data_IF_108436690354
#
_entry.id   IF_108436690354
#
_cell.length_a   1.000
_cell.length_b   1.000
_cell.length_c   1.000
_cell.angle_alpha   90.00
_cell.angle_beta   90.00
_cell.angle_gamma   90.00
#
_symmetry.space_group_name_H-M   'P 1'
#
loop_
_entity.id
_entity.type
_entity.pdbx_description
1 polymer ?
#
# COMPACT_ATOMS: atom_id res chain seq x y z
N UNK A 1 -53.00 19.25 44.98
CA UNK A 1 -51.90 19.30 44.15
C UNK A 1 -50.51 18.51 44.59
N UNK A 2 -50.97 17.39 43.89
CA UNK A 2 -49.92 16.17 44.73
C UNK A 2 -49.95 15.05 42.87
N UNK A 3 -50.75 15.64 41.99
CA UNK A 3 -50.34 14.49 40.74
C UNK A 3 -49.79 14.52 39.75
N UNK A 4 -49.10 16.24 40.27
CA UNK A 4 -48.53 16.91 39.32
C UNK A 4 -47.43 16.79 39.15
N UNK A 5 -46.73 16.27 40.54
CA UNK A 5 -45.34 16.26 40.25
C UNK A 5 -44.35 15.22 39.74
N UNK A 6 -45.65 14.17 39.74
CA UNK A 6 -45.04 12.98 39.33
C UNK A 6 -44.82 12.82 37.73
N UNK A 7 -45.87 13.33 37.14
CA UNK A 7 -45.66 13.30 35.69
C UNK A 7 -44.31 14.45 35.11
N UNK A 8 -43.98 15.35 35.93
CA UNK A 8 -42.46 16.28 35.79
C UNK A 8 -41.37 15.27 36.40
N UNK A 9 -41.00 14.50 36.64
CA UNK A 9 -40.43 13.72 37.53
C UNK A 9 -39.88 12.70 35.71
N UNK A 10 -40.64 11.84 35.62
CA UNK A 10 -40.89 11.21 34.89
C UNK A 10 -40.58 12.04 33.51
N UNK A 11 -40.83 12.94 33.13
CA UNK A 11 -40.25 13.43 31.76
C UNK A 11 -39.02 13.98 31.71
N UNK A 12 -38.49 14.21 33.09
CA UNK A 12 -36.90 14.97 32.90
C UNK A 12 -36.32 13.51 32.77
N UNK A 13 -36.48 12.57 33.60
CA UNK A 13 -35.71 11.15 33.34
C UNK A 13 -35.86 10.19 32.10
N UNK A 14 -37.28 10.75 31.31
CA UNK A 14 -37.22 10.38 30.40
C UNK A 14 -36.18 11.34 29.35
N UNK A 15 -35.84 12.56 28.89
CA UNK A 15 -35.27 13.13 28.07
C UNK A 15 -33.55 13.02 28.66
N UNK A 16 -33.37 12.99 30.30
CA UNK A 16 -31.96 12.63 30.47
C UNK A 16 -31.46 11.43 29.72
N UNK A 17 -32.67 10.46 29.12
CA UNK A 17 -31.77 8.86 28.88
C UNK A 17 -32.19 9.37 27.09
N UNK A 18 -32.54 10.36 26.29
CA UNK A 18 -32.16 10.97 25.32
C UNK A 18 -31.21 11.76 25.02
N UNK A 19 -30.46 11.88 26.00
CA UNK A 19 -29.36 12.87 25.75
C UNK A 19 -28.29 11.88 25.95
N UNK A 20 -28.38 11.35 27.10
CA UNK A 20 -27.32 10.25 27.46
C UNK A 20 -26.37 9.34 26.29
N UNK A 21 -26.96 9.38 25.35
CA UNK A 21 -26.88 8.07 24.43
C UNK A 21 -26.56 8.40 23.25
N UNK A 22 -25.48 10.00 23.21
CA UNK A 22 -24.56 10.40 22.20
C UNK A 22 -23.56 10.30 23.10
N UNK A 23 -23.19 8.84 23.27
CA UNK A 23 -21.72 8.39 23.25
C UNK A 23 -21.59 8.66 22.05
N UNK A 24 -20.67 9.76 21.46
CA UNK A 24 -19.88 9.38 20.40
C UNK A 24 -18.98 8.13 20.37
N UNK A 25 -20.40 6.69 20.05
CA UNK A 25 -19.31 5.83 19.60
C UNK A 25 -18.37 6.28 18.10
N UNK A 26 -17.03 6.69 18.42
CA UNK A 26 -16.24 6.83 17.93
C UNK A 26 -16.01 5.38 17.82
N UNK A 27 -16.58 5.12 16.27
CA UNK A 27 -16.14 3.94 15.32
C UNK A 27 -15.34 4.26 15.11
N UNK A 28 -14.45 3.00 15.65
CA UNK A 28 -12.73 3.09 14.96
C UNK A 28 -13.38 3.12 13.69
N UNK A 29 -12.25 3.41 12.89
CA UNK A 29 -12.60 3.49 11.28
C UNK A 29 -12.42 2.16 11.21
N UNK A 30 -12.86 1.77 10.27
CA UNK A 30 -13.43 0.54 9.85
C UNK A 30 -12.54 0.03 8.68
N UNK A 31 -11.51 0.57 8.16
CA UNK A 31 -10.32 0.93 7.43
C UNK A 31 -9.10 1.92 7.81
N UNK A 32 -8.01 1.43 7.29
CA UNK A 32 -6.48 2.88 7.82
C UNK A 32 -6.62 2.82 6.37
N UNK A 33 -5.58 3.79 6.09
CA UNK A 33 -5.02 4.58 4.81
C UNK A 33 -3.84 4.23 4.19
N UNK A 34 -3.30 3.03 3.89
CA UNK A 34 -1.88 2.82 3.34
C UNK A 34 -1.65 3.87 2.37
N UNK A 35 -0.52 4.24 2.84
CA UNK A 35 0.27 5.21 1.88
C UNK A 35 1.21 4.35 1.71
N UNK A 36 1.94 4.30 0.43
CA UNK A 36 3.01 3.29 -0.52
C UNK A 36 3.88 4.28 -1.33
N UNK A 37 5.19 3.35 -0.95
CA UNK A 37 6.43 4.40 -1.34
C UNK A 37 7.20 3.19 -2.43
N UNK A 38 7.04 2.60 -3.54
CA UNK A 38 7.58 1.58 -4.07
C UNK A 38 9.09 2.24 -4.41
N UNK A 39 10.07 1.22 -4.04
CA UNK A 39 11.42 1.95 -4.46
C UNK A 39 11.69 0.56 -5.52
N UNK A 40 12.40 0.86 -6.78
CA UNK A 40 12.82 -0.06 -7.18
C UNK A 40 14.26 0.13 -7.90
N UNK A 41 14.89 -0.70 -7.73
CA UNK A 41 16.43 -0.80 -8.50
C UNK A 41 16.27 -1.78 -9.13
N UNK A 42 17.45 -1.39 -10.43
CA UNK A 42 17.55 -2.65 -11.25
C UNK A 42 19.37 -2.75 -11.75
N UNK A 43 19.63 -4.24 -11.89
CA UNK A 43 20.79 -4.51 -11.83
C UNK A 43 21.14 -5.47 -13.07
N UNK A 44 22.11 -4.99 -13.80
CA UNK A 44 22.59 -5.84 -15.09
C UNK A 44 23.14 -7.46 -13.92
N UNK A 45 22.96 -7.89 -14.71
CA UNK A 45 23.75 -9.75 -14.31
C UNK A 45 24.13 -11.01 -15.46
N UNK A 46 25.59 -11.36 -15.60
CA UNK A 46 26.10 -11.91 -16.56
C UNK A 46 25.27 -13.63 -16.87
N UNK A 47 26.23 -14.17 -17.37
CA UNK A 47 25.41 -15.53 -17.63
C UNK A 47 25.76 -16.33 -15.80
N UNK A 48 26.61 -15.93 -15.13
CA UNK A 48 26.70 -17.02 -13.79
C UNK A 48 26.09 -15.80 -12.52
N UNK A 49 25.05 -15.23 -13.04
CA UNK A 49 24.42 -14.22 -12.05
C UNK A 49 25.41 -13.26 -11.37
N UNK A 50 26.53 -12.61 -11.51
CA UNK A 50 27.81 -11.96 -11.06
C UNK A 50 26.51 -10.65 -11.70
N UNK A 51 27.11 -9.47 -10.25
CA UNK A 51 26.43 -8.05 -10.75
C UNK A 51 27.25 -7.54 -11.59
N UNK A 52 27.05 -6.97 -12.68
CA UNK A 52 27.60 -5.81 -13.33
C UNK A 52 27.27 -4.75 -12.79
N UNK A 53 28.33 -3.80 -13.18
CA UNK A 53 29.10 -2.71 -12.38
C UNK A 53 28.33 -1.58 -13.77
N UNK A 54 27.53 -1.58 -14.43
CA UNK A 54 27.17 -0.51 -15.39
C UNK A 54 25.63 0.05 -15.12
N UNK A 55 25.73 1.38 -16.05
CA UNK A 55 24.85 2.37 -15.50
C UNK A 55 23.48 1.84 -15.97
N UNK A 56 22.23 1.91 -15.56
CA UNK A 56 20.99 1.71 -15.86
C UNK A 56 19.81 2.31 -16.17
N UNK A 57 20.88 3.55 -15.84
CA UNK A 57 19.53 4.68 -15.63
C UNK A 57 19.09 5.21 -17.44
N UNK A 58 18.23 5.73 -17.67
CA UNK A 58 17.38 5.09 -18.83
C UNK A 58 16.40 4.09 -19.12
N UNK A 59 16.49 2.91 -17.83
CA UNK A 59 15.60 1.61 -17.89
C UNK A 59 14.64 2.38 -17.77
N UNK A 60 13.60 1.34 -18.80
CA UNK A 60 11.92 1.91 -18.62
C UNK A 60 11.41 0.72 -17.39
N UNK A 61 10.82 1.69 -16.52
CA UNK A 61 10.33 0.53 -15.34
C UNK A 61 8.64 0.72 -15.38
N UNK A 62 7.93 -0.39 -14.93
CA UNK A 62 6.53 -0.46 -14.68
C UNK A 62 6.41 -0.23 -12.99
N UNK A 63 5.62 0.25 -12.68
CA UNK A 63 5.24 0.05 -11.41
C UNK A 63 3.76 -0.10 -11.02
N UNK A 64 3.32 -1.30 -10.53
CA UNK A 64 1.81 -1.34 -10.73
C UNK A 64 1.70 -1.28 -8.99
N UNK A 65 0.84 -0.50 -8.66
CA UNK A 65 -0.03 -0.90 -7.05
C UNK A 65 -1.58 -1.31 -6.88
N UNK A 66 -2.05 -2.63 -6.52
CA UNK A 66 -3.46 -2.74 -6.56
C UNK A 66 -3.73 -2.98 -5.42
N UNK A 67 -5.08 -3.06 -5.43
CA UNK A 67 -6.14 -3.65 -4.10
C UNK A 67 -7.05 -4.57 -4.60
N UNK A 68 -7.03 -5.37 -4.15
CA UNK A 68 -8.09 -6.99 -4.27
C UNK A 68 -7.80 -6.99 -6.29
N UNK A 69 -6.66 -6.95 -6.75
CA UNK A 69 -6.72 -6.79 -8.09
C UNK A 69 -7.69 -6.22 -8.81
N UNK A 70 -7.99 -4.84 -8.61
CA UNK A 70 -9.07 -4.34 -9.26
C UNK A 70 -8.70 -2.89 -8.81
N UNK A 71 -8.44 -1.97 -8.75
CA UNK A 71 -8.38 -1.02 -8.31
C UNK A 71 -6.79 -0.56 -8.70
N UNK A 72 -5.88 0.00 -9.60
CA UNK A 72 -5.00 0.26 -9.66
C UNK A 72 -4.26 1.27 -9.98
N UNK A 73 -3.33 1.65 -9.44
CA UNK A 73 -2.58 2.69 -9.81
C UNK A 73 -1.04 1.78 -10.27
N UNK A 74 -1.23 2.62 -11.80
CA UNK A 74 -0.05 2.74 -12.50
C UNK A 74 0.84 3.55 -12.85
N UNK A 75 2.31 3.53 -12.96
CA UNK A 75 3.15 4.38 -13.14
C UNK A 75 4.08 3.90 -13.93
N UNK A 76 4.67 4.61 -14.52
CA UNK A 76 5.78 4.15 -15.64
C UNK A 76 6.80 5.37 -15.62
N UNK A 77 8.19 4.46 -15.03
CA UNK A 77 9.37 5.71 -14.53
C UNK A 77 10.81 4.88 -15.13
N UNK A 78 11.59 5.80 -15.19
CA UNK A 78 12.75 5.52 -15.70
C UNK A 78 13.67 6.10 -14.66
N UNK A 79 14.94 4.96 -14.93
CA UNK A 79 16.04 4.62 -14.06
C UNK A 79 16.93 6.12 -13.85
N UNK A 80 17.17 6.19 -12.92
CA UNK A 80 17.70 7.50 -12.81
C UNK A 80 18.87 7.47 -11.54
N UNK A 81 19.98 7.65 -11.47
CA UNK A 81 21.01 7.18 -10.43
C UNK A 81 20.81 5.83 -9.77
N UNK A 82 20.51 4.76 -10.70
CA UNK A 82 20.24 3.44 -9.81
C UNK A 82 18.78 3.60 -9.41
N UNK A 83 17.84 4.36 -9.14
CA UNK A 83 17.13 4.51 -8.24
C UNK A 83 15.87 4.91 -9.20
N UNK A 84 14.04 3.98 -8.85
CA UNK A 84 13.28 4.59 -9.58
C UNK A 84 12.34 4.56 -8.44
N UNK A 85 11.07 5.72 -8.17
CA UNK A 85 10.24 5.38 -7.02
C UNK A 85 9.15 5.61 -7.19
N UNK A 86 7.42 5.32 -7.49
CA UNK A 86 6.27 5.67 -7.38
C UNK A 86 5.66 5.81 -5.92
N UNK A 87 4.60 6.66 -5.30
CA UNK A 87 3.75 7.15 -4.22
C UNK A 87 2.35 6.91 -4.95
N UNK A 88 2.10 5.98 -4.10
CA UNK A 88 0.59 6.19 -4.04
C UNK A 88 -0.33 5.66 -2.88
N UNK A 89 -1.62 5.31 -2.52
CA UNK A 89 -2.09 5.47 -1.13
C UNK A 89 -3.37 4.66 -1.55
N UNK A 90 -4.11 3.78 -1.04
CA UNK A 90 -5.22 3.14 -1.10
C UNK A 90 -5.81 3.00 0.40
N UNK A 91 -7.19 3.26 0.30
CA UNK A 91 -7.86 2.83 1.93
C UNK A 91 -7.77 1.25 2.37
N UNK A 92 -7.75 0.62 3.33
CA UNK A 92 -7.51 -1.37 3.21
C UNK A 92 -8.59 -1.28 4.58
N UNK A 93 -9.54 -2.21 4.23
CA UNK A 93 -10.41 -2.93 5.41
C UNK A 93 -9.63 -4.34 5.97
N UNK A 94 -10.60 -5.15 6.58
CA UNK A 94 -10.42 -5.92 7.42
C UNK A 94 -10.32 -7.27 5.91
N UNK A 95 -10.00 -8.08 6.04
CA UNK A 95 -9.19 -9.17 5.21
C UNK A 95 -9.28 -8.37 3.12
N UNK A 96 -9.02 -7.68 3.29
CA UNK A 96 -8.24 -6.59 2.16
C UNK A 96 -7.04 -6.86 1.85
N UNK A 97 -6.13 -7.08 1.09
CA UNK A 97 -4.91 -6.98 0.63
C UNK A 97 -4.22 -5.90 -0.58
N UNK A 98 -3.59 -5.49 -0.70
CA UNK A 98 -2.48 -4.74 -1.40
C UNK A 98 -1.57 -5.36 -2.12
N UNK A 99 -0.91 -4.99 -3.49
CA UNK A 99 -0.60 -5.69 -4.38
C UNK A 99 0.69 -4.60 -4.81
N UNK A 100 2.07 -5.18 -4.52
CA UNK A 100 2.85 -3.82 -5.59
C UNK A 100 3.94 -4.83 -6.78
N UNK A 101 3.92 -4.43 -7.71
CA UNK A 101 4.10 -5.04 -8.56
C UNK A 101 5.17 -3.90 -9.60
N UNK A 102 6.74 -4.60 -9.88
CA UNK A 102 7.64 -3.87 -10.67
C UNK A 102 7.98 -4.75 -12.04
N UNK A 103 8.26 -4.04 -13.08
CA UNK A 103 8.76 -4.20 -14.17
C UNK A 103 9.66 -3.74 -15.15
N UNK A 104 10.50 -4.37 -15.98
CA UNK A 104 11.10 -3.57 -16.92
C UNK A 104 10.51 -4.08 -18.46
N UNK A 105 9.44 -3.98 -18.89
CA UNK A 105 8.91 -4.36 -19.87
C UNK A 105 9.38 -4.73 -21.34
N UNK A 106 10.38 -3.93 -21.48
CA UNK A 106 11.14 -4.16 -22.66
C UNK A 106 12.61 -4.73 -22.65
N UNK A 107 12.89 -4.96 -21.78
CA UNK A 107 14.12 -4.91 -20.91
C UNK A 107 15.07 -3.74 -21.21
N UNK A 108 16.65 -3.80 -21.02
CA UNK A 108 17.07 -3.06 -21.29
C UNK A 108 18.44 -2.95 -22.05
N UNK A 109 19.04 -2.27 -23.26
CA UNK A 109 19.95 -2.60 -24.38
C UNK A 109 20.50 -4.57 -24.15
N UNK A 110 19.73 -5.10 -24.62
CA UNK A 110 19.75 -6.45 -24.93
C UNK A 110 19.59 -7.15 -23.86
N UNK A 111 19.54 -7.11 -23.10
CA UNK A 111 19.00 -7.55 -21.23
C UNK A 111 17.46 -7.76 -21.47
N UNK A 112 17.33 -8.69 -20.70
CA UNK A 112 16.04 -9.19 -20.20
C UNK A 112 15.60 -9.60 -18.93
N UNK A 113 14.55 -9.09 -18.64
CA UNK A 113 13.95 -9.11 -16.78
C UNK A 113 13.96 -10.72 -16.34
N UNK A 114 14.61 -11.15 -15.51
CA UNK A 114 14.49 -12.39 -15.43
C UNK A 114 13.17 -12.73 -14.02
N UNK A 115 13.09 -11.69 -13.61
CA UNK A 115 11.20 -11.43 -13.06
C UNK A 115 10.97 -10.67 -12.40
N UNK A 116 9.55 -10.21 -12.58
CA UNK A 116 9.26 -9.23 -11.44
C UNK A 116 9.91 -8.64 -10.06
N UNK A 117 9.53 -7.32 -9.55
CA UNK A 117 9.69 -7.54 -8.10
C UNK A 117 7.79 -7.18 -8.01
N UNK A 118 7.51 -8.37 -6.87
CA UNK A 118 6.30 -8.43 -6.49
C UNK A 118 6.54 -8.67 -4.76
N UNK A 119 5.51 -7.80 -3.99
CA UNK A 119 4.93 -7.32 -2.56
C UNK A 119 3.87 -7.62 -2.28
N UNK A 120 3.35 -8.65 -1.11
CA UNK A 120 2.06 -8.36 -0.78
C UNK A 120 1.87 -7.38 0.75
N UNK A 121 0.93 -6.57 1.18
CA UNK A 121 0.53 -6.16 2.24
C UNK A 121 -0.75 -7.00 2.15
N UNK A 122 -1.20 -7.64 3.73
CA UNK A 122 -2.52 -7.67 4.13
C UNK A 122 -2.91 -7.28 5.23
N UNK A 123 -4.30 -6.87 5.35
CA UNK A 123 -4.64 -6.59 6.88
C UNK A 123 -4.09 -6.90 8.15
N UNK A 124 -3.83 -8.05 8.20
CA UNK A 124 -3.35 -8.76 9.73
C UNK A 124 -1.67 -8.46 9.65
N UNK A 125 -1.08 -8.20 8.38
CA UNK A 125 0.23 -7.77 8.85
C UNK A 125 0.57 -6.51 9.23
N UNK A 126 -0.62 -5.38 8.79
CA UNK A 126 -0.85 -4.19 9.50
C UNK A 126 -1.32 -3.91 10.84
N UNK A 127 -2.49 -4.73 10.98
CA UNK A 127 -3.24 -4.72 12.49
C UNK A 127 -1.75 -5.28 13.32
N UNK A 128 -1.11 -6.30 13.02
CA UNK A 128 -0.18 -6.66 14.60
C UNK A 128 0.65 -4.95 14.80
N UNK A 129 1.03 -4.15 13.51
CA UNK A 129 1.81 -3.50 13.68
C UNK A 129 1.71 -1.84 13.94
N UNK A 130 0.10 -1.78 14.41
CA UNK A 130 -0.16 -0.48 14.18
C UNK A 130 -0.86 -0.26 15.90
N UNK A 131 -0.84 0.66 16.68
CA UNK A 131 -1.65 1.49 17.45
C UNK A 131 -2.12 2.36 16.78
N UNK A 132 -3.66 1.45 16.55
CA UNK A 132 -4.94 2.52 15.37
C UNK A 132 -4.98 3.69 15.47
N UNK A 133 -4.28 4.59 14.92
CA UNK A 133 -4.26 6.15 14.60
C UNK A 133 -4.62 6.62 12.76
N UNK A 134 -5.09 5.60 12.38
CA UNK A 134 -5.52 5.60 11.00
C UNK A 134 -5.02 5.60 9.85
N UNK A 135 -3.56 5.43 9.95
CA UNK A 135 -2.85 5.50 8.43
C UNK A 135 -1.42 4.19 8.89
N UNK A 136 -0.64 3.81 7.74
CA UNK A 136 0.14 2.95 7.49
C UNK A 136 1.08 3.26 6.38
N UNK A 137 2.47 3.37 6.72
CA UNK A 137 3.36 3.37 5.94
C UNK A 137 3.89 1.95 4.95
N UNK A 138 3.71 1.89 4.19
CA UNK A 138 4.08 0.88 3.33
C UNK A 138 5.34 0.80 2.02
N UNK A 139 6.38 0.80 2.48
CA UNK A 139 7.97 0.85 1.71
C UNK A 139 8.04 -0.45 1.40
N UNK A 140 7.78 -0.69 -0.22
CA UNK A 140 8.00 -2.14 -0.84
C UNK A 140 9.51 -1.91 -1.41
N UNK A 141 10.83 -2.53 -1.71
CA UNK A 141 11.63 -2.53 -2.08
C UNK A 141 12.12 -3.21 -2.99
N UNK A 142 12.24 -3.11 -4.11
CA UNK A 142 12.19 -4.20 -5.45
C UNK A 142 13.85 -4.32 -5.87
N UNK A 143 14.52 -5.51 -6.22
CA UNK A 143 15.65 -5.42 -6.90
C UNK A 143 15.26 -6.12 -8.09
N UNK A 144 14.86 -5.89 -9.38
CA UNK A 144 14.93 -6.60 -10.70
C UNK A 144 16.23 -6.64 -11.31
N UNK A 145 16.61 -7.89 -11.44
CA UNK A 145 17.66 -8.45 -12.62
C UNK A 145 17.32 -8.50 -13.87
N UNK A 146 18.18 -7.95 -14.78
CA UNK A 146 18.16 -8.27 -16.21
C UNK A 146 19.52 -8.93 -16.88
N UNK A 147 19.23 -10.18 -17.32
CA UNK A 147 20.31 -11.08 -18.02
C UNK A 147 20.09 -10.93 -18.96
N UNK A 148 21.80 -10.66 -19.99
CA UNK A 148 22.01 -10.85 -21.54
C UNK A 148 21.50 -11.92 -22.13
N UNK A 149 19.94 -11.70 -22.88
CA UNK A 149 19.91 -12.80 -24.25
C UNK A 149 20.49 -13.61 -24.78
N UNK A 150 21.96 -12.63 -25.33
CA UNK A 150 22.79 -13.39 -26.33
C UNK A 150 23.20 -14.25 -25.58
N UNK A 151 23.07 -15.52 -25.57
CA UNK A 151 23.80 -17.03 -26.22
C UNK A 151 24.08 -17.29 -27.18
N UNK A 152 25.46 -16.74 -27.54
CA UNK A 152 26.07 -16.89 -28.70
C UNK A 152 26.99 -17.68 -27.84
#
# INVERSE_FOLDING_TARGET
MKKQFGILGVCLLFMTFWFSGCDEIGTKPDHITVNIMAAVFVKLIDANDNVLNISVDGAPVNIEMTKEGIDRLTFERVMQSGLCQATGSFDLSKDQYLECTATVPKGYQGYSAVAPGYAKLTWETVNASTNFGGMYNWYPKFVIHLKNGLVI
#
